data_IF_759616541175
#
_entry.id   IF_759616541175
#
_cell.length_a   1.000
_cell.length_b   1.000
_cell.length_c   1.000
_cell.angle_alpha   90.00
_cell.angle_beta   90.00
_cell.angle_gamma   90.00
#
_symmetry.space_group_name_H-M   'P 1'
#
loop_
_entity.id
_entity.type
_entity.pdbx_description
1 polymer ?
#
# COMPACT_ATOMS: atom_id res chain seq x y z
N UNK A 1 -74.54 -27.59 -0.57
CA UNK A 1 -72.70 -27.71 -1.19
C UNK A 1 -72.04 -26.50 -1.52
N UNK A 2 -70.82 -26.07 -0.90
CA UNK A 2 -70.14 -24.55 -1.21
C UNK A 2 -70.23 -24.20 -2.99
N UNK A 3 -70.02 -22.81 -3.00
CA UNK A 3 -69.61 -22.04 -2.20
C UNK A 3 -69.49 -20.42 -2.56
N UNK A 4 -69.95 -19.04 -2.26
CA UNK A 4 -70.71 -17.98 -2.46
C UNK A 4 -69.33 -17.17 -2.71
N UNK A 5 -69.67 -16.82 -4.02
CA UNK A 5 -69.26 -15.45 -4.59
C UNK A 5 -69.76 -14.42 -4.05
N UNK A 6 -69.42 -13.11 -3.32
CA UNK A 6 -69.43 -11.93 -2.57
C UNK A 6 -68.80 -10.86 -3.54
N UNK A 7 -69.55 -9.90 -4.23
CA UNK A 7 -69.35 -8.85 -4.81
C UNK A 7 -68.33 -7.56 -3.37
N UNK A 8 -67.16 -6.71 -4.19
CA UNK A 8 -67.40 -6.00 -3.59
C UNK A 8 -67.78 -4.52 -3.96
N UNK A 9 -68.09 -3.66 -3.41
CA UNK A 9 -68.52 -2.24 -3.85
C UNK A 9 -68.65 -0.93 -2.65
N UNK A 10 -68.17 0.21 -2.71
CA UNK A 10 -66.99 0.56 -1.40
C UNK A 10 -68.15 1.43 -0.63
N UNK A 11 -67.59 2.58 0.66
CA UNK A 11 -67.59 3.45 0.30
C UNK A 11 -65.80 4.22 1.10
N UNK A 12 -65.21 4.56 0.69
CA UNK A 12 -65.85 6.61 0.90
C UNK A 12 -64.55 7.46 1.65
N UNK A 13 -64.14 8.28 0.66
CA UNK A 13 -63.03 9.50 1.07
C UNK A 13 -63.12 10.18 2.19
N UNK A 14 -61.90 9.82 2.76
CA UNK A 14 -61.53 10.99 3.62
C UNK A 14 -60.11 11.36 3.22
N UNK A 15 -59.79 12.63 3.13
CA UNK A 15 -58.70 13.41 2.99
C UNK A 15 -57.35 13.01 4.00
N UNK A 16 -56.35 12.77 2.89
CA UNK A 16 -54.57 12.90 3.89
C UNK A 16 -54.27 14.17 3.72
N UNK A 17 -54.51 14.94 5.12
CA UNK A 17 -53.64 16.44 5.02
C UNK A 17 -51.65 15.72 4.67
N UNK A 18 -51.43 16.56 3.82
CA UNK A 18 -50.53 16.98 3.06
C UNK A 18 -49.85 18.12 3.67
N UNK A 19 -48.84 17.70 4.50
CA UNK A 19 -48.24 18.93 5.62
C UNK A 19 -46.90 18.97 4.28
N UNK A 20 -47.22 19.83 3.96
CA UNK A 20 -46.01 20.44 2.72
C UNK A 20 -45.32 21.46 4.14
N UNK A 21 -44.54 21.05 4.63
CA UNK A 21 -42.88 21.97 4.53
C UNK A 21 -42.03 22.47 3.74
N UNK A 22 -42.05 23.81 3.14
CA UNK A 22 -41.49 24.30 2.49
C UNK A 22 -40.28 23.90 3.04
N UNK A 23 -39.21 23.82 1.73
CA UNK A 23 -37.26 23.85 1.92
C UNK A 23 -37.45 25.71 1.36
N UNK A 24 -37.56 26.30 2.49
CA UNK A 24 -36.55 27.71 2.43
C UNK A 24 -36.66 28.03 3.94
N UNK A 25 -35.91 28.01 4.55
CA UNK A 25 -34.64 29.02 5.38
C UNK A 25 -33.25 28.34 6.25
N UNK A 26 -32.42 28.81 5.68
CA UNK A 26 -31.18 28.91 6.56
C UNK A 26 -30.34 29.75 5.09
N UNK A 27 -31.14 30.83 5.69
CA UNK A 27 -29.62 32.32 4.54
C UNK A 27 -29.97 33.18 5.66
N UNK A 28 -28.57 33.35 5.89
CA UNK A 28 -27.89 34.23 6.59
C UNK A 28 -27.85 33.96 8.34
N UNK A 29 -26.44 33.39 8.95
CA UNK A 29 -26.27 34.27 9.89
C UNK A 29 -24.63 33.78 10.30
N UNK A 30 -23.57 34.08 9.56
CA UNK A 30 -22.49 34.27 9.81
C UNK A 30 -21.57 35.00 8.95
N UNK A 31 -21.69 36.60 9.19
CA UNK A 31 -20.98 37.54 8.37
C UNK A 31 -19.56 37.25 8.62
N UNK A 32 -17.97 37.32 8.13
CA UNK A 32 -16.77 37.04 8.59
C UNK A 32 -16.54 38.79 9.08
N UNK A 33 -15.80 38.94 10.33
CA UNK A 33 -15.69 40.47 10.32
C UNK A 33 -14.36 40.01 9.35
N UNK A 34 -14.21 41.35 8.35
CA UNK A 34 -12.84 41.61 7.82
C UNK A 34 -11.38 41.86 8.90
N UNK A 35 -10.45 41.88 8.92
CA UNK A 35 -9.10 41.95 9.41
C UNK A 35 -9.17 43.15 8.62
N UNK A 36 -8.73 44.04 9.68
CA UNK A 36 -7.52 45.44 9.48
C UNK A 36 -6.73 45.15 8.32
N UNK A 37 -6.40 45.80 7.50
CA UNK A 37 -4.99 45.86 7.12
C UNK A 37 -4.22 46.77 7.54
N UNK A 38 -3.59 46.74 8.45
CA UNK A 38 -2.47 46.86 8.55
C UNK A 38 -1.05 46.88 7.83
N UNK A 39 -1.09 48.24 7.07
CA UNK A 39 0.20 48.77 6.08
C UNK A 39 1.57 48.37 7.76
N UNK A 40 2.55 47.21 7.24
CA UNK A 40 3.35 47.51 7.55
C UNK A 40 4.80 46.41 6.94
N UNK A 41 5.06 47.68 6.09
CA UNK A 41 6.21 47.50 4.79
C UNK A 41 7.04 47.90 6.47
N UNK A 42 8.12 46.95 6.35
CA UNK A 42 9.34 46.94 6.54
C UNK A 42 10.07 46.05 6.03
N UNK A 43 11.05 46.22 5.28
CA UNK A 43 12.17 45.81 4.48
C UNK A 43 12.44 44.38 5.54
N UNK A 44 13.05 43.10 5.16
CA UNK A 44 13.76 42.66 6.26
C UNK A 44 15.40 43.01 6.11
N UNK A 45 16.04 43.58 7.64
CA UNK A 45 16.98 43.64 8.01
C UNK A 45 18.41 42.64 6.80
N UNK A 46 18.68 42.95 5.88
CA UNK A 46 20.43 42.09 5.44
C UNK A 46 21.19 42.17 6.69
N UNK A 47 21.83 41.30 7.71
CA UNK A 47 22.58 40.76 8.10
C UNK A 47 22.06 39.58 8.35
N UNK A 48 22.34 38.36 8.00
CA UNK A 48 22.94 36.94 8.06
C UNK A 48 24.23 36.85 8.13
N UNK A 49 24.57 36.41 9.32
CA UNK A 49 26.17 36.30 9.47
C UNK A 49 27.23 34.64 8.48
N UNK A 50 28.01 35.62 7.27
CA UNK A 50 28.38 34.34 6.95
C UNK A 50 28.52 32.71 7.82
N UNK A 51 27.52 32.00 7.18
CA UNK A 51 27.60 30.27 7.35
C UNK A 51 29.19 30.46 7.03
N UNK A 52 30.97 29.79 7.26
CA UNK A 52 31.74 29.36 6.93
C UNK A 52 31.23 28.17 6.30
N UNK A 53 31.91 27.80 4.82
CA UNK A 53 31.38 27.01 3.50
C UNK A 53 32.05 25.62 4.32
N UNK A 54 31.47 24.53 4.33
CA UNK A 54 31.74 23.15 4.47
C UNK A 54 33.37 23.07 3.97
N UNK A 55 34.06 22.57 4.77
CA UNK A 55 35.54 22.22 4.05
C UNK A 55 35.41 21.15 3.09
N UNK A 56 36.27 21.71 1.83
CA UNK A 56 36.35 20.48 0.44
C UNK A 56 37.04 18.93 1.43
N UNK A 57 35.86 18.64 0.86
CA UNK A 57 35.98 17.16 0.25
C UNK A 57 37.38 16.16 1.01
N UNK A 58 37.15 14.88 1.72
CA UNK A 58 38.09 13.77 1.35
C UNK A 58 37.55 13.17 0.44
N UNK A 59 38.81 12.51 -0.24
CA UNK A 59 38.71 11.87 -1.38
C UNK A 59 38.10 10.52 -1.29
N UNK A 60 36.90 10.26 -0.99
CA UNK A 60 36.44 8.73 -0.78
C UNK A 60 36.92 7.80 -2.38
N UNK A 61 37.57 7.08 -2.74
CA UNK A 61 38.17 6.65 -4.08
C UNK A 61 37.26 5.91 -4.74
N UNK A 62 36.76 6.11 -6.02
CA UNK A 62 35.43 5.21 -6.37
C UNK A 62 35.71 3.78 -6.50
N UNK A 63 34.68 2.85 -6.46
CA UNK A 63 34.53 1.44 -6.76
C UNK A 63 35.07 0.68 -6.06
N UNK A 64 34.15 0.43 -4.55
CA UNK A 64 34.00 -0.79 -4.24
C UNK A 64 33.07 -1.25 -3.88
N UNK A 65 32.33 -2.30 -4.79
CA UNK A 65 31.00 -2.68 -4.47
C UNK A 65 30.25 -3.16 -3.31
N UNK A 66 28.97 -2.63 -3.07
CA UNK A 66 28.18 -2.48 -1.78
C UNK A 66 28.05 -4.21 -1.17
N UNK A 67 29.57 -4.36 -0.57
CA UNK A 67 29.40 -5.55 0.23
C UNK A 67 28.17 -5.63 1.00
N UNK A 68 27.41 -6.23 0.90
CA UNK A 68 26.61 -6.79 2.38
C UNK A 68 27.33 -7.32 3.44
N UNK A 69 27.18 -6.91 4.48
CA UNK A 69 27.92 -7.66 5.85
C UNK A 69 27.31 -8.98 5.84
N UNK A 70 28.12 -10.17 6.14
CA UNK A 70 28.05 -11.18 6.08
C UNK A 70 26.89 -11.72 6.84
N UNK A 71 26.22 -11.29 7.77
CA UNK A 71 25.98 -11.54 8.75
C UNK A 71 23.93 -11.31 8.30
N UNK A 72 24.24 -10.16 7.70
CA UNK A 72 22.70 -9.32 6.68
C UNK A 72 22.17 -10.25 5.65
N UNK A 73 23.10 -10.98 5.01
CA UNK A 73 23.03 -12.02 3.46
C UNK A 73 22.18 -13.47 4.37
N UNK A 74 23.39 -13.68 5.63
CA UNK A 74 22.75 -14.88 6.57
C UNK A 74 21.16 -14.72 6.68
N UNK A 75 20.86 -13.46 7.29
CA UNK A 75 19.15 -13.02 7.86
C UNK A 75 18.37 -13.56 6.85
N UNK A 76 19.02 -12.46 5.36
CA UNK A 76 18.27 -12.42 3.93
C UNK A 76 18.38 -14.26 4.28
N UNK A 77 18.77 -14.69 3.45
CA UNK A 77 18.65 -16.09 2.78
C UNK A 77 17.89 -16.72 3.90
N UNK A 78 18.16 -16.80 5.35
CA UNK A 78 17.52 -17.68 6.42
C UNK A 78 15.82 -17.17 6.29
N UNK A 79 15.25 -15.98 6.11
CA UNK A 79 14.00 -15.71 6.36
C UNK A 79 13.60 -15.49 4.85
N UNK A 80 14.11 -15.20 3.88
CA UNK A 80 13.98 -14.57 2.61
C UNK A 80 14.77 -15.14 1.40
N UNK A 81 14.93 -16.45 0.98
CA UNK A 81 15.73 -17.08 0.42
C UNK A 81 15.89 -17.09 -1.45
N UNK A 82 14.72 -16.27 -1.84
CA UNK A 82 14.98 -15.79 -3.26
C UNK A 82 14.51 -14.25 -3.13
N UNK A 83 16.08 -13.51 -2.44
CA UNK A 83 15.39 -12.09 -2.43
C UNK A 83 16.45 -11.26 -3.47
N UNK A 84 15.34 -10.06 -4.20
CA UNK A 84 15.94 -9.77 -4.72
C UNK A 84 16.44 -8.43 -4.94
N UNK A 85 17.16 -7.53 -5.61
CA UNK A 85 17.00 -6.21 -5.15
C UNK A 85 16.40 -5.53 -6.12
N UNK A 86 15.83 -4.44 -5.13
CA UNK A 86 14.42 -3.90 -5.50
C UNK A 86 14.40 -3.34 -6.57
N UNK A 87 15.25 -2.43 -7.02
CA UNK A 87 15.32 -1.50 -8.42
C UNK A 87 15.01 -2.97 -9.76
N UNK A 88 15.70 -4.38 -9.44
CA UNK A 88 15.71 -5.16 -10.21
C UNK A 88 14.67 -5.55 -10.39
N UNK A 89 13.81 -5.85 -9.59
CA UNK A 89 12.31 -6.89 -9.68
C UNK A 89 11.92 -5.74 -10.37
N UNK A 90 11.51 -4.36 -9.54
CA UNK A 90 10.66 -3.18 -10.73
C UNK A 90 10.86 -3.31 -11.55
N UNK A 91 11.94 -2.96 -12.42
CA UNK A 91 12.62 -3.16 -13.76
C UNK A 91 12.17 -4.12 -14.48
N UNK A 92 12.44 -5.85 -14.46
CA UNK A 92 11.92 -6.78 -14.64
C UNK A 92 10.39 -7.39 -14.75
N UNK A 93 9.57 -5.99 -13.48
CA UNK A 93 8.27 -6.63 -13.07
C UNK A 93 7.21 -5.87 -14.85
N UNK A 94 8.12 -4.78 -15.04
CA UNK A 94 7.78 -3.96 -15.93
C UNK A 94 7.86 -4.81 -17.46
N UNK A 95 9.35 -5.32 -17.39
CA UNK A 95 9.64 -5.90 -18.88
C UNK A 95 8.69 -6.92 -18.97
N UNK A 96 8.26 -7.85 -18.14
CA UNK A 96 8.03 -9.05 -18.42
C UNK A 96 6.22 -8.75 -18.76
N UNK A 97 6.01 -8.03 -18.87
CA UNK A 97 4.58 -7.07 -18.86
C UNK A 97 4.44 -6.24 -20.31
N UNK A 98 5.79 -5.74 -20.67
CA UNK A 98 5.40 -5.29 -22.22
C UNK A 98 4.91 -6.15 -23.11
N UNK A 99 5.53 -7.61 -23.09
CA UNK A 99 5.45 -8.28 -24.39
C UNK A 99 4.02 -9.00 -24.46
N UNK A 100 3.33 -8.79 -22.89
CA UNK A 100 1.39 -8.85 -22.61
C UNK A 100 0.28 -8.00 -22.59
N UNK A 101 0.87 -6.73 -23.22
CA UNK A 101 0.35 -5.33 -23.97
C UNK A 101 -0.22 -4.61 -23.02
N UNK A 102 0.66 -4.80 -21.75
CA UNK A 102 0.73 -2.96 -20.66
C UNK A 102 1.70 -2.34 -21.11
N UNK A 103 1.61 -1.01 -21.34
CA UNK A 103 2.37 -0.20 -21.20
C UNK A 103 2.18 1.08 -20.58
N UNK A 104 3.04 1.83 -20.09
CA UNK A 104 2.95 3.39 -19.63
C UNK A 104 1.26 3.69 -20.05
N UNK A 105 1.46 3.87 -21.04
CA UNK A 105 0.40 4.94 -21.60
C UNK A 105 -1.23 4.32 -21.64
N UNK A 106 -1.18 2.64 -21.12
CA UNK A 106 -2.71 2.11 -21.13
C UNK A 106 -2.98 1.36 -19.87
N UNK A 107 -2.56 1.24 -18.96
CA UNK A 107 -2.06 0.30 -17.67
C UNK A 107 -2.14 1.31 -16.48
N UNK A 108 -3.14 1.14 -15.42
CA UNK A 108 -2.09 2.14 -14.14
C UNK A 108 -1.96 1.23 -13.08
N UNK A 109 -0.80 1.54 -12.69
CA UNK A 109 -0.17 0.49 -11.42
C UNK A 109 -0.75 1.18 -10.20
N UNK A 110 -1.27 0.19 -9.41
CA UNK A 110 -2.31 0.18 -7.83
C UNK A 110 -1.45 -0.15 -7.40
N UNK A 111 -0.93 0.36 -5.95
CA UNK A 111 0.33 0.26 -5.26
C UNK A 111 -0.01 0.42 -3.72
N UNK A 112 0.28 -0.98 -3.06
CA UNK A 112 -0.11 -0.90 -1.54
C UNK A 112 1.10 -1.09 -0.98
N UNK A 113 1.55 -0.07 -0.15
CA UNK A 113 2.73 -0.64 1.22
C UNK A 113 2.60 -0.01 2.09
N UNK A 114 3.29 -0.19 2.93
CA UNK A 114 2.94 0.22 4.54
C UNK A 114 3.09 2.01 4.58
N UNK A 115 2.58 2.51 5.49
CA UNK A 115 2.63 4.15 5.28
C UNK A 115 4.29 4.57 5.53
N UNK A 116 5.06 3.29 6.46
CA UNK A 116 6.63 3.63 6.85
C UNK A 116 7.04 4.12 5.73
N UNK A 117 7.60 5.16 5.74
CA UNK A 117 8.65 6.40 5.04
C UNK A 117 9.63 5.52 4.60
N UNK A 118 10.45 4.22 4.48
CA UNK A 118 11.17 3.34 4.39
C UNK A 118 10.25 2.42 2.73
N UNK A 119 9.40 2.50 2.40
CA UNK A 119 8.35 1.97 1.54
C UNK A 119 8.81 2.79 0.60
N UNK A 120 8.85 3.99 0.81
CA UNK A 120 9.40 5.12 -0.54
C UNK A 120 10.07 4.82 -1.63
N UNK A 121 11.16 4.32 -1.37
CA UNK A 121 12.33 4.10 -2.23
C UNK A 121 11.19 2.95 -3.20
N UNK A 122 10.65 2.27 -3.24
CA UNK A 122 10.07 0.77 -3.68
C UNK A 122 9.14 1.57 -4.67
N UNK A 123 8.30 2.63 -4.11
CA UNK A 123 7.26 3.47 -4.42
C UNK A 123 7.30 4.58 -5.58
N UNK A 124 8.70 5.07 -5.66
CA UNK A 124 9.45 5.98 -6.02
C UNK A 124 10.07 4.81 -7.52
N UNK A 125 10.53 3.64 -7.29
CA UNK A 125 10.71 2.99 -8.46
C UNK A 125 10.10 2.45 -8.99
N UNK A 126 8.65 2.09 -8.57
CA UNK A 126 7.22 1.83 -9.41
C UNK A 126 6.80 3.34 -10.52
N UNK A 127 7.18 4.06 -10.02
CA UNK A 127 6.25 5.62 -10.65
C UNK A 127 7.28 5.77 -11.80
N UNK A 128 8.44 5.81 -11.47
CA UNK A 128 9.83 5.81 -12.66
C UNK A 128 9.90 4.76 -14.23
N UNK A 129 9.25 3.36 -13.45
CA UNK A 129 9.30 2.39 -14.26
C UNK A 129 7.97 2.76 -15.09
N UNK A 130 6.67 3.28 -14.29
CA UNK A 130 5.50 3.44 -15.13
C UNK A 130 5.30 4.91 -15.43
N UNK A 131 6.11 5.81 -15.36
CA UNK A 131 5.81 7.40 -15.40
C UNK A 131 6.01 7.42 -17.24
N UNK A 132 5.04 7.71 -17.70
CA UNK A 132 5.00 8.17 -19.00
C UNK A 132 4.95 9.38 -19.72
N UNK A 133 5.35 10.46 -18.68
CA UNK A 133 5.68 12.16 -18.96
C UNK A 133 6.50 12.34 -17.79
N UNK A 134 7.74 13.34 -18.12
CA UNK A 134 8.41 13.81 -16.82
C UNK A 134 7.39 14.64 -15.56
N UNK A 135 7.45 14.02 -14.63
CA UNK A 135 6.99 14.72 -13.18
C UNK A 135 5.44 14.10 -13.73
N UNK A 136 5.45 12.51 -13.74
CA UNK A 136 3.55 12.70 -13.76
C UNK A 136 4.04 11.30 -12.41
N UNK A 137 2.97 11.06 -11.61
CA UNK A 137 2.39 10.29 -10.83
C UNK A 137 1.71 9.14 -11.06
N UNK A 138 1.75 8.25 -11.97
CA UNK A 138 1.13 7.05 -12.24
C UNK A 138 0.49 6.50 -11.26
N UNK A 139 0.76 6.65 -10.39
CA UNK A 139 0.62 5.30 -9.28
C UNK A 139 -1.03 5.56 -8.55
N UNK A 140 -1.93 4.66 -8.90
CA UNK A 140 -2.76 4.90 -7.35
C UNK A 140 -2.55 4.10 -6.43
N UNK A 141 -2.05 5.06 -5.20
CA UNK A 141 -2.33 5.02 -3.97
C UNK A 141 -3.36 3.77 -2.93
N UNK A 142 -2.70 2.47 -2.52
CA UNK A 142 -3.47 1.87 -1.59
C UNK A 142 -2.92 1.71 -0.39
N UNK A 143 -1.88 2.92 0.33
CA UNK A 143 -1.22 2.38 1.40
C UNK A 143 -2.07 2.08 2.32
N UNK A 144 -1.52 1.14 3.13
CA UNK A 144 -2.27 1.08 4.86
C UNK A 144 -1.22 1.11 5.88
N UNK A 145 -1.39 0.67 7.20
CA UNK A 145 -0.37 0.10 7.68
C UNK A 145 -0.30 -1.11 7.51
N UNK A 146 1.04 -1.90 7.87
CA UNK A 146 1.85 -2.58 7.50
C UNK A 146 1.66 -3.38 5.58
N UNK A 147 0.89 -2.25 4.82
CA UNK A 147 1.20 -2.86 3.40
C UNK A 147 -0.28 -3.43 3.16
N UNK A 148 -0.88 -3.32 4.27
CA UNK A 148 -2.38 -4.23 4.36
C UNK A 148 -3.25 -3.55 2.81
N UNK A 149 -4.58 -4.19 2.50
CA UNK A 149 -4.88 -3.89 1.36
C UNK A 149 -6.66 -3.46 2.44
N UNK A 150 -6.65 -2.12 2.48
CA UNK A 150 -7.56 -1.69 3.58
C UNK A 150 -8.68 -0.37 2.70
N UNK A 151 -8.51 -0.32 1.09
CA UNK A 151 -8.98 0.93 0.53
C UNK A 151 -10.55 0.28 0.53
N UNK A 152 -10.92 -1.23 0.36
CA UNK A 152 -12.04 -1.53 0.22
C UNK A 152 -12.53 -2.00 -1.26
N UNK A 153 -13.84 -2.19 -1.96
CA UNK A 153 -14.34 -2.22 -2.83
C UNK A 153 -14.63 -0.92 -3.31
N UNK A 154 -15.21 0.23 -2.50
CA UNK A 154 -15.31 1.53 -2.68
C UNK A 154 -14.07 2.20 -3.48
N UNK A 155 -12.30 1.66 -2.61
CA UNK A 155 -11.45 2.33 -3.27
C UNK A 155 -10.97 1.95 -4.54
N UNK A 156 -10.82 0.35 -4.85
CA UNK A 156 -10.50 -0.23 -5.53
C UNK A 156 -11.99 0.18 -6.81
N UNK A 157 -12.88 0.49 -6.72
CA UNK A 157 -13.86 0.87 -7.76
C UNK A 157 -13.32 2.29 -8.20
N UNK A 158 -12.98 2.97 -7.57
CA UNK A 158 -12.49 4.10 -7.55
C UNK A 158 -11.38 4.49 -8.92
N UNK A 159 -10.63 3.12 -8.45
CA UNK A 159 -9.00 2.88 -9.35
C UNK A 159 -9.47 2.73 -10.61
N UNK A 160 -10.93 1.90 -10.88
CA UNK A 160 -11.57 1.09 -11.78
C UNK A 160 -11.87 2.59 -13.03
N UNK A 161 -12.40 3.96 -12.40
CA UNK A 161 -12.48 4.89 -12.97
C UNK A 161 -11.41 5.79 -13.36
N UNK A 162 -10.20 5.05 -13.45
CA UNK A 162 -9.81 6.43 -13.46
C UNK A 162 -7.84 5.51 -14.26
N UNK A 163 -8.52 4.06 -14.62
CA UNK A 163 -7.53 3.50 -15.77
C UNK A 163 -7.98 3.71 -17.10
N UNK A 164 -6.48 4.12 -18.08
CA UNK A 164 -6.64 4.49 -19.24
C UNK A 164 -7.93 3.26 -20.29
N UNK A 165 -8.96 3.33 -20.83
CA UNK A 165 -9.37 2.26 -21.84
C UNK A 165 -8.68 2.59 -23.12
N UNK A 166 -8.30 1.79 -23.59
CA UNK A 166 -7.11 1.41 -24.41
C UNK A 166 -7.68 0.40 -25.71
N UNK A 167 -8.31 0.34 -26.81
CA UNK A 167 -8.81 -0.77 -27.30
C UNK A 167 -9.76 -1.51 -26.33
N UNK A 168 -10.48 -0.48 -26.01
CA UNK A 168 -11.84 -0.61 -25.19
C UNK A 168 -11.59 -2.34 -23.80
N UNK A 169 -10.01 -2.29 -23.41
CA UNK A 169 -9.97 -2.36 -22.67
C UNK A 169 -9.03 -2.18 -21.31
N UNK A 170 -9.71 -1.79 -20.43
CA UNK A 170 -8.86 -1.60 -19.06
C UNK A 170 -7.61 -2.09 -18.66
N UNK A 171 -6.67 -2.00 -17.99
CA UNK A 171 -5.25 -2.15 -17.85
C UNK A 171 -5.00 -2.15 -16.40
N UNK A 172 -4.94 -3.27 -15.24
CA UNK A 172 -4.24 -2.31 -13.84
C UNK A 172 -3.36 -3.56 -13.83
N UNK A 173 -1.85 -2.86 -12.80
CA UNK A 173 -1.20 -3.62 -12.27
C UNK A 173 -0.85 -3.55 -10.69
N UNK A 174 -1.34 -4.55 -9.92
CA UNK A 174 -1.11 -4.60 -8.65
C UNK A 174 0.24 -4.47 -7.95
N UNK A 175 0.56 -3.81 -7.32
CA UNK A 175 2.07 -3.90 -6.46
C UNK A 175 1.59 -4.00 -5.23
N UNK A 176 1.77 -5.10 -4.12
CA UNK A 176 1.27 -5.44 -2.71
C UNK A 176 2.25 -5.99 -2.10
N UNK A 177 3.26 -5.12 -1.12
CA UNK A 177 3.92 -5.61 -0.58
C UNK A 177 3.53 -5.00 1.16
N UNK A 178 3.60 -5.93 1.99
CA UNK A 178 4.14 -5.36 3.39
C UNK A 178 5.24 -5.66 3.42
N UNK A 179 6.29 -4.91 4.65
CA UNK A 179 7.28 -4.73 4.64
C UNK A 179 7.97 -5.36 6.04
N UNK A 180 9.46 -5.49 6.15
CA UNK A 180 10.15 -5.47 7.07
C UNK A 180 11.89 -4.69 6.59
N UNK A 181 12.20 -4.66 8.18
CA UNK A 181 13.16 -4.11 8.02
C UNK A 181 14.56 -5.15 9.00
N UNK A 182 15.46 -5.46 8.23
CA UNK A 182 16.66 -6.29 8.27
C UNK A 182 17.89 -5.35 8.42
N UNK A 183 18.44 -5.13 9.45
CA UNK A 183 19.74 -4.06 9.90
C UNK A 183 20.81 -4.98 9.38
N UNK A 184 21.85 -3.78 9.61
CA UNK A 184 23.23 -4.49 8.62
C UNK A 184 23.59 -5.54 9.38
N UNK A 185 23.18 -5.36 10.50
CA UNK A 185 23.81 -6.44 11.36
C UNK A 185 23.19 -7.84 11.36
N UNK A 186 22.32 -8.08 10.69
CA UNK A 186 21.09 -8.92 10.07
C UNK A 186 20.14 -9.02 11.71
N UNK A 187 19.78 -8.15 11.98
CA UNK A 187 18.78 -8.27 12.81
C UNK A 187 17.81 -8.02 12.37
N UNK A 188 16.53 -8.62 12.66
CA UNK A 188 15.21 -8.82 12.05
C UNK A 188 14.40 -7.93 12.76
N UNK A 189 13.37 -7.29 12.24
CA UNK A 189 12.82 -6.09 12.80
C UNK A 189 13.64 -4.64 12.81
N UNK A 190 14.38 -4.28 12.88
CA UNK A 190 15.16 -3.38 13.02
C UNK A 190 15.95 -2.61 11.96
N UNK A 191 15.82 -1.35 12.08
CA UNK A 191 16.71 -0.59 10.99
C UNK A 191 17.04 1.07 11.94
N UNK A 192 18.33 1.04 11.05
CA UNK A 192 18.73 2.60 11.17
C UNK A 192 18.10 3.62 10.25
N UNK A 193 17.35 4.55 10.99
CA UNK A 193 16.92 5.74 10.38
C UNK A 193 17.80 6.86 10.33
N UNK A 194 17.41 7.85 9.23
CA UNK A 194 17.98 9.19 8.95
C UNK A 194 17.73 9.76 10.38
N UNK A 195 19.03 10.26 10.96
CA UNK A 195 18.82 11.69 12.37
C UNK A 195 18.13 10.79 13.49
N UNK A 196 18.00 9.11 13.29
CA UNK A 196 17.94 8.96 14.46
C UNK A 196 19.06 8.30 15.22
N UNK A 197 19.38 8.23 16.55
CA UNK A 197 20.73 7.79 16.97
C UNK A 197 20.27 6.37 17.29
N UNK A 198 19.04 5.61 17.83
CA UNK A 198 18.97 4.52 17.87
C UNK A 198 18.37 3.44 16.92
N UNK A 199 18.59 2.21 16.91
CA UNK A 199 18.16 1.86 15.83
C UNK A 199 16.16 1.77 16.34
N UNK A 200 15.04 1.97 15.22
CA UNK A 200 13.51 1.75 15.13
C UNK A 200 13.56 0.53 14.83
N UNK A 201 12.11 0.31 15.00
CA UNK A 201 11.16 -0.67 14.45
C UNK A 201 11.06 -0.91 13.35
N UNK A 202 10.83 -2.16 12.51
CA UNK A 202 9.92 -2.08 11.19
C UNK A 202 9.68 -3.37 10.68
N UNK A 203 8.01 -3.57 10.33
CA UNK A 203 7.24 -2.64 10.70
C UNK A 203 6.70 -2.67 12.20
N UNK A 204 6.70 -1.30 12.57
CA UNK A 204 5.98 -1.00 13.46
C UNK A 204 4.67 -1.61 14.02
N UNK A 205 3.87 -1.49 13.01
CA UNK A 205 2.49 -2.30 13.06
C UNK A 205 2.38 -3.66 13.33
N UNK A 206 3.65 -4.37 12.92
CA UNK A 206 3.32 -6.21 13.12
C UNK A 206 4.18 -6.35 14.34
N UNK A 207 5.11 -5.53 15.00
CA UNK A 207 5.76 -5.18 16.24
C UNK A 207 4.82 -5.03 17.32
N UNK A 208 4.08 -4.18 17.00
CA UNK A 208 3.03 -3.77 18.06
C UNK A 208 2.00 -5.05 18.31
N UNK A 209 1.47 -5.42 17.37
CA UNK A 209 1.07 -6.83 17.13
C UNK A 209 1.57 -7.95 17.63
N UNK A 210 2.89 -7.98 17.56
CA UNK A 210 3.41 -9.43 17.88
C UNK A 210 3.71 -9.06 19.24
N UNK A 211 3.86 -7.58 20.12
CA UNK A 211 3.86 -7.12 21.73
C UNK A 211 2.65 -7.83 22.39
N UNK A 212 1.61 -7.54 21.78
CA UNK A 212 0.29 -7.61 22.11
C UNK A 212 -0.04 -9.04 22.02
N UNK A 213 0.22 -10.19 21.51
CA UNK A 213 0.29 -11.54 21.36
C UNK A 213 1.41 -12.13 22.08
N UNK A 214 2.65 -11.33 22.89
CA UNK A 214 3.18 -12.19 23.26
C UNK A 214 3.33 -11.62 25.09
N UNK A 215 2.21 -10.70 25.35
CA UNK A 215 1.42 -10.58 26.45
C UNK A 215 0.72 -10.90 27.03
N UNK A 216 0.30 -11.80 25.96
CA UNK A 216 -1.36 -12.95 26.28
C UNK A 216 -2.14 -12.25 26.17
N UNK A 217 -2.19 -10.56 26.32
CA UNK A 217 -3.84 -9.41 25.88
C UNK A 217 -3.70 -8.95 24.50
N UNK A 218 -5.00 -9.25 24.14
CA UNK A 218 -4.69 -8.44 22.46
C UNK A 218 -6.31 -8.06 22.50
N UNK A 219 -6.22 -6.76 22.40
CA UNK A 219 -7.35 -5.74 22.21
C UNK A 219 -8.34 -5.67 20.69
N UNK A 220 -9.44 -6.74 20.62
CA UNK A 220 -9.68 -6.74 18.91
C UNK A 220 -11.10 -5.95 18.67
N UNK A 221 -11.15 -4.77 20.16
CA UNK A 221 -11.92 -3.70 19.90
C UNK A 221 -11.64 -3.25 19.02
N UNK A 222 -12.82 -2.58 17.76
CA UNK A 222 -12.20 -1.50 16.48
C UNK A 222 -12.24 0.06 17.68
N UNK A 223 -10.65 0.39 17.37
CA UNK A 223 -10.66 2.14 17.74
C UNK A 223 -10.52 2.85 16.50
N UNK A 224 -11.75 3.83 16.33
CA UNK A 224 -12.16 4.82 15.42
C UNK A 224 -10.71 5.67 15.52
N UNK A 225 -9.72 5.69 16.58
CA UNK A 225 -8.35 6.75 16.25
C UNK A 225 -7.66 5.65 16.09
N UNK A 226 -7.66 4.66 15.63
CA UNK A 226 -6.61 3.45 15.35
C UNK A 226 -7.15 2.18 14.59
N UNK A 227 -8.12 2.72 13.65
CA UNK A 227 -8.83 1.76 12.87
C UNK A 227 -8.17 0.75 11.69
N UNK A 228 -6.31 1.52 11.13
CA UNK A 228 -5.65 0.14 10.71
C UNK A 228 -5.07 -0.64 11.35
N UNK A 229 -5.00 -0.12 12.56
CA UNK A 229 -4.27 -1.51 13.54
C UNK A 229 -5.28 -2.17 14.24
N UNK A 230 -6.31 -1.59 14.41
CA UNK A 230 -7.21 -2.68 15.00
C UNK A 230 -7.75 -3.42 13.60
N UNK A 231 -8.49 -3.01 12.52
CA UNK A 231 -7.97 -3.98 11.49
C UNK A 231 -7.49 -4.96 11.04
N UNK A 232 -6.14 -4.70 11.26
CA UNK A 232 -4.86 -5.37 11.08
C UNK A 232 -4.76 -6.71 12.20
N UNK A 233 -5.14 -6.01 13.30
CA UNK A 233 -4.89 -7.56 14.52
C UNK A 233 -6.21 -8.62 13.83
N UNK A 234 -7.49 -7.89 13.93
CA UNK A 234 -8.31 -8.75 13.71
C UNK A 234 -8.16 -9.66 11.87
N UNK A 235 -7.44 -9.20 11.21
CA UNK A 235 -7.48 -9.99 10.06
C UNK A 235 -5.93 -10.99 10.40
N UNK A 236 -4.92 -10.67 10.59
CA UNK A 236 -3.95 -10.85 11.43
C UNK A 236 -4.51 -12.06 12.14
N UNK A 237 -4.96 -12.51 13.28
CA UNK A 237 -5.33 -13.22 13.91
C UNK A 237 -5.92 -14.93 13.42
N UNK A 238 -6.77 -14.33 12.32
CA UNK A 238 -7.48 -15.49 12.02
C UNK A 238 -6.58 -16.16 11.28
N UNK A 239 -5.03 -15.82 11.20
CA UNK A 239 -3.96 -16.85 10.56
C UNK A 239 -3.34 -17.49 11.20
N UNK A 240 -3.39 -16.80 12.43
CA UNK A 240 -2.64 -17.52 13.35
C UNK A 240 -3.28 -18.68 14.02
N UNK A 241 -2.38 -19.88 14.19
CA UNK A 241 -2.82 -21.05 14.98
C UNK A 241 -3.03 -20.58 15.83
N UNK A 242 -4.57 -21.46 16.15
CA UNK A 242 -4.95 -20.90 18.47
C UNK A 242 -3.54 -22.20 19.07
N UNK A 243 -2.92 -21.62 20.03
CA UNK A 243 -1.99 -22.68 20.69
C UNK A 243 -0.41 -23.03 20.09
N UNK A 244 -0.37 -22.41 19.03
CA UNK A 244 0.91 -22.22 18.58
C UNK A 244 2.00 -21.30 19.33
N UNK A 245 3.27 -21.13 19.17
CA UNK A 245 4.05 -20.21 19.84
C UNK A 245 3.71 -18.57 19.31
N UNK A 246 3.76 -17.52 19.53
CA UNK A 246 3.98 -16.26 19.10
C UNK A 246 4.88 -16.62 17.79
N UNK A 247 4.50 -16.33 16.75
CA UNK A 247 5.38 -16.18 15.34
C UNK A 247 6.49 -15.00 15.85
N UNK A 248 7.37 -15.12 15.32
CA UNK A 248 8.61 -14.02 14.75
C UNK A 248 8.42 -13.54 14.19
N UNK A 249 8.82 -12.10 13.94
CA UNK A 249 8.33 -10.67 13.35
C UNK A 249 8.85 -11.50 12.09
N UNK A 250 9.68 -12.21 11.13
CA UNK A 250 9.87 -12.69 9.76
C UNK A 250 8.63 -13.62 9.32
N UNK A 251 7.77 -14.37 10.36
CA UNK A 251 7.23 -15.07 10.42
C UNK A 251 5.56 -14.18 10.03
N UNK A 252 5.17 -13.47 10.88
CA UNK A 252 4.51 -12.45 11.09
C UNK A 252 4.45 -11.74 9.94
N UNK A 253 5.08 -11.38 9.51
CA UNK A 253 5.26 -10.69 7.69
C UNK A 253 5.29 -11.16 6.76
N UNK A 254 5.41 -12.81 6.96
CA UNK A 254 4.86 -13.53 6.01
C UNK A 254 3.45 -14.03 5.96
N UNK A 255 2.87 -14.09 7.26
CA UNK A 255 1.48 -13.69 7.23
C UNK A 255 0.35 -12.97 6.81
N UNK A 256 1.75 -11.29 7.20
CA UNK A 256 0.56 -10.03 6.53
C UNK A 256 0.77 -10.02 4.73
N UNK A 257 2.05 -10.66 4.42
CA UNK A 257 1.72 -11.12 2.89
C UNK A 257 1.15 -12.03 2.41
N UNK A 258 0.42 -13.45 3.02
CA UNK A 258 -0.43 -13.84 2.84
C UNK A 258 -2.12 -13.32 2.84
N UNK A 259 -2.61 -12.49 4.23
CA UNK A 259 -3.70 -11.80 3.97
C UNK A 259 -3.59 -10.67 3.08
N UNK A 260 -2.67 -9.89 2.56
CA UNK A 260 -2.53 -8.94 1.70
C UNK A 260 -3.17 -9.37 0.21
N UNK A 261 -2.68 -10.95 -0.18
CA UNK A 261 -2.84 -11.28 -1.30
C UNK A 261 -4.33 -12.01 -1.22
N UNK A 262 -4.52 -12.39 -0.31
CA UNK A 262 -5.99 -12.44 -0.17
C UNK A 262 -6.97 -11.70 -0.25
N UNK A 263 -6.81 -10.54 0.16
CA UNK A 263 -7.20 -9.33 0.00
C UNK A 263 -7.76 -8.62 -1.18
N UNK A 264 -6.41 -8.90 -1.81
CA UNK A 264 -6.38 -8.16 -3.18
C UNK A 264 -7.09 -9.39 -3.83
N UNK A 265 -6.59 -10.33 -3.90
CA UNK A 265 -7.89 -11.62 -4.88
C UNK A 265 -9.16 -11.42 -4.79
N UNK A 266 -9.61 -11.11 -3.42
CA UNK A 266 -11.27 -10.90 -3.14
C UNK A 266 -11.39 -9.60 -3.39
N UNK A 267 -10.84 -8.86 -3.49
CA UNK A 267 -11.13 -7.33 -3.82
C UNK A 267 -11.39 -7.69 -5.45
N UNK A 268 -10.11 -7.14 -6.62
CA UNK A 268 -10.31 -8.14 -7.43
C UNK A 268 -11.24 -8.47 -7.82
N UNK A 269 -11.62 -10.06 -7.30
CA UNK A 269 -12.78 -10.92 -7.42
C UNK A 269 -14.37 -9.87 -7.95
N UNK A 270 -14.39 -9.20 -6.67
CA UNK A 270 -15.67 -8.38 -6.19
C UNK A 270 -15.73 -7.34 -7.54
N UNK A 271 -14.71 -6.57 -8.13
CA UNK A 271 -14.76 -5.10 -8.31
C UNK A 271 -14.50 -5.37 -10.33
N UNK A 272 -13.53 -6.15 -10.35
CA UNK A 272 -13.05 -6.57 -11.85
C UNK A 272 -13.91 -7.85 -12.03
N UNK A 273 -15.21 -7.31 -13.09
CA UNK A 273 -15.80 -7.88 -13.36
C UNK A 273 -16.06 -7.54 -15.09
N UNK A 274 -16.09 -8.51 -16.00
CA UNK A 274 -16.22 -8.53 -17.26
C UNK A 274 -15.10 -9.05 -18.21
N UNK A 275 -15.51 -9.05 -19.29
CA UNK A 275 -14.61 -9.58 -20.59
C UNK A 275 -13.67 -8.26 -21.49
N UNK A 276 -13.33 -7.18 -20.50
CA UNK A 276 -12.55 -6.41 -21.07
C UNK A 276 -11.61 -5.07 -19.78
N UNK A 277 -11.49 -6.24 -19.26
CA UNK A 277 -10.12 -5.98 -18.33
C UNK A 277 -9.35 -7.07 -17.80
N UNK A 278 -7.67 -6.50 -18.31
CA UNK A 278 -6.73 -7.41 -18.12
C UNK A 278 -5.96 -6.81 -16.41
N UNK A 279 -5.48 -7.36 -16.07
CA UNK A 279 -4.58 -7.09 -14.85
C UNK A 279 -3.49 -8.28 -14.80
N UNK A 280 -2.43 -7.11 -13.93
CA UNK A 280 -1.42 -7.84 -13.63
C UNK A 280 -1.70 -7.54 -12.15
N UNK A 281 -0.45 -8.67 -11.29
CA UNK A 281 -0.53 -8.90 -9.76
C UNK A 281 0.84 -9.08 -9.56
N UNK A 282 1.88 -7.82 -8.99
CA UNK A 282 3.23 -8.70 -7.82
C UNK A 282 3.02 -8.60 -6.49
N UNK A 283 3.12 -9.19 -6.13
CA UNK A 283 3.31 -9.28 -4.63
C UNK A 283 4.45 -9.82 -3.56
N UNK A 284 4.84 -9.59 -2.49
CA UNK A 284 5.51 -10.29 -1.95
C UNK A 284 5.49 -9.78 -0.67
N UNK A 285 6.99 -9.41 -0.29
CA UNK A 285 7.70 -8.64 0.82
C UNK A 285 9.11 -7.91 0.93
N UNK A 286 8.57 -6.50 0.72
CA UNK A 286 9.74 -5.63 0.83
C UNK A 286 10.68 -5.86 2.20
N UNK A 287 11.70 -5.57 1.96
CA UNK A 287 13.01 -5.91 2.64
C UNK A 287 13.76 -4.86 2.95
N UNK A 288 13.74 -4.45 3.78
CA UNK A 288 14.79 -2.54 4.14
C UNK A 288 16.11 -2.63 5.10
N UNK A 289 16.97 -2.33 4.12
CA UNK A 289 18.06 -2.35 4.88
C UNK A 289 19.01 -1.01 5.60
N UNK A 290 18.09 0.19 6.42
CA UNK A 290 18.28 0.90 6.76
C UNK A 290 19.30 1.85 6.21
N UNK A 291 19.12 2.47 4.92
CA UNK A 291 20.24 3.10 4.05
C UNK A 291 21.04 2.43 3.03
N UNK A 292 21.24 1.15 3.07
CA UNK A 292 21.68 0.12 1.93
C UNK A 292 20.61 -0.44 0.54
N UNK A 293 20.85 -1.00 -0.06
CA UNK A 293 19.99 -2.10 -0.83
C UNK A 293 18.64 -2.24 -0.15
N UNK A 294 17.54 -2.11 -0.66
CA UNK A 294 16.45 -2.77 -0.52
C UNK A 294 16.01 -3.94 -1.55
N UNK A 295 15.37 -4.92 -0.65
CA UNK A 295 15.46 -5.87 -1.30
C UNK A 295 13.74 -6.58 -1.55
N UNK A 296 13.32 -7.42 -3.01
CA UNK A 296 11.89 -7.92 -2.83
C UNK A 296 12.29 -9.56 -2.27
N UNK A 297 11.42 -9.82 -1.71
CA UNK A 297 11.44 -11.15 -1.62
C UNK A 297 10.08 -11.60 -2.41
N UNK A 298 10.06 -12.20 -3.75
CA UNK A 298 8.95 -12.35 -4.59
C UNK A 298 7.91 -13.46 -4.44
N UNK A 299 6.64 -13.23 -3.78
CA UNK A 299 5.75 -14.19 -4.09
C UNK A 299 4.60 -14.13 -5.19
N UNK A 300 3.19 -14.04 -4.98
CA UNK A 300 2.73 -14.89 -6.47
C UNK A 300 2.84 -13.53 -7.48
N UNK A 301 3.72 -13.71 -8.36
CA UNK A 301 3.49 -13.16 -10.01
C UNK A 301 2.67 -13.40 -11.03
N UNK A 302 1.64 -12.73 -10.92
CA UNK A 302 0.86 -13.05 -12.76
C UNK A 302 0.08 -12.30 -13.12
N UNK A 303 -0.13 -12.64 -14.43
CA UNK A 303 -1.04 -11.50 -15.16
C UNK A 303 -2.26 -12.53 -15.74
N UNK A 304 -3.36 -11.55 -16.05
CA UNK A 304 -4.73 -12.67 -16.33
C UNK A 304 -5.12 -11.10 -17.58
N UNK A 305 -5.05 -11.97 -18.76
CA UNK A 305 -5.21 -11.25 -20.09
C UNK A 305 -6.20 -11.79 -20.45
N UNK A 306 -7.79 -11.36 -21.15
CA UNK A 306 -8.92 -12.16 -21.69
C UNK A 306 -9.17 -13.44 -20.62
N UNK A 307 -9.17 -13.37 -19.94
CA UNK A 307 -9.56 -14.27 -18.49
C UNK A 307 -8.70 -15.39 -18.02
N UNK A 308 -7.36 -15.44 -18.99
CA UNK A 308 -5.87 -16.32 -18.91
C UNK A 308 -4.93 -15.93 -17.78
N UNK A 309 -4.83 -16.97 -17.12
CA UNK A 309 -3.34 -16.06 -15.99
C UNK A 309 -1.86 -16.93 -16.89
N UNK A 310 -1.43 -15.67 -16.82
CA UNK A 310 0.12 -16.31 -17.03
C UNK A 310 0.77 -16.08 -15.90
N UNK A 311 1.64 -16.92 -15.45
CA UNK A 311 2.31 -16.73 -14.53
C UNK A 311 4.01 -16.24 -14.55
N UNK A 312 3.91 -14.94 -13.83
CA UNK A 312 5.50 -14.41 -13.80
C UNK A 312 6.10 -14.98 -13.28
N UNK A 313 6.19 -16.00 -12.43
CA UNK A 313 7.07 -15.94 -11.03
C UNK A 313 8.49 -16.49 -11.34
N UNK A 314 9.16 -16.44 -12.45
CA UNK A 314 10.43 -16.93 -12.82
C UNK A 314 11.07 -15.88 -12.85
N UNK A 315 12.38 -15.97 -11.21
CA UNK A 315 13.32 -14.85 -10.85
C UNK A 315 14.37 -15.20 -10.65
N UNK A 316 14.64 -17.24 -10.99
CA UNK A 316 15.51 -17.30 -10.90
C UNK A 316 17.25 -17.10 -11.48
N UNK A 317 17.23 -16.40 -12.14
CA UNK A 317 17.95 -15.57 -12.78
C UNK A 317 19.05 -14.62 -11.98
N UNK A 318 18.54 -14.02 -10.75
CA UNK A 318 18.51 -12.57 -10.32
C UNK A 318 18.81 -13.02 -9.06
N UNK A 319 19.02 -14.32 -8.24
CA UNK A 319 19.00 -14.89 -7.23
C UNK A 319 20.40 -15.08 -7.06
N UNK A 320 21.20 -14.66 -5.89
CA UNK A 320 22.10 -14.39 -5.81
C UNK A 320 22.83 -15.84 -5.70
N UNK A 321 23.66 -16.42 -6.60
CA UNK A 321 24.39 -17.66 -5.84
C UNK A 321 24.61 -18.09 -5.00
N UNK A 322 24.21 -19.11 -4.53
CA UNK A 322 25.05 -19.71 -3.25
C UNK A 322 26.07 -19.79 -2.75
#
# INVERSE_FOLDING_TARGET
>A
MKASQKQSTPPGTLKEKRSSRTLNSIRHMIHPKKPKTDNLNTDPPDNIPDVPAPNSADPETPASACACHPQHLISLRTHFPMHIPESLFVQESYDKLVPLGFHKSNAIPCVSLCRDELTKPLLNAIDDAWENEPDDTPTFAMHSLAGMVFLGKTGLTAATHHAPIVDGVSRYVFYVFPHIGINTDGNVGKVKRHGIEKESTACGALIAFQQELESGYLSLELDTDDIEQSVLKQRMLKKIKFGSPVPSIAELTQVAYQVCLEDLKRLITSVIHGERADYAVFTGVQINSGGRLNFIWPGECYAVIDGKRHELSDWSEHTPAN
#
